data_IF_720142905885
#
_entry.id   IF_720142905885
#
_cell.length_a   1.000
_cell.length_b   1.000
_cell.length_c   1.000
_cell.angle_alpha   90.00
_cell.angle_beta   90.00
_cell.angle_gamma   90.00
#
_symmetry.space_group_name_H-M   'P 1'
#
loop_
_entity.id
_entity.type
_entity.pdbx_description
1 polymer ?
#
# COMPACT_ATOMS: atom_id res chain seq x y z
N UNK A 1 -12.14 4.02 -16.79
CA UNK A 1 -11.51 5.75 -17.25
C UNK A 1 -9.40 5.38 -16.69
N UNK A 2 -9.12 5.22 -15.66
CA UNK A 2 -7.64 4.52 -15.56
C UNK A 2 -7.37 3.85 -16.63
N UNK A 3 -8.23 2.38 -16.83
CA UNK A 3 -7.72 1.40 -17.55
C UNK A 3 -8.15 1.87 -19.02
N UNK A 4 -8.99 2.72 -19.47
CA UNK A 4 -9.38 3.22 -20.66
C UNK A 4 -8.06 4.27 -21.32
N UNK A 5 -7.54 5.14 -20.10
CA UNK A 5 -6.56 6.35 -20.46
C UNK A 5 -5.49 5.48 -20.54
N UNK A 6 -4.86 4.81 -19.90
CA UNK A 6 -3.37 3.97 -20.19
C UNK A 6 -3.58 2.99 -21.63
N UNK A 7 -4.58 2.48 -21.50
CA UNK A 7 -4.85 1.98 -23.15
C UNK A 7 -4.26 2.50 -24.44
N UNK A 8 -4.75 3.71 -24.70
CA UNK A 8 -4.35 5.30 -25.54
C UNK A 8 -3.05 5.76 -25.21
N UNK A 9 -2.77 6.37 -23.82
CA UNK A 9 -1.39 6.71 -23.67
C UNK A 9 -0.27 6.10 -23.80
N UNK A 10 -1.08 4.64 -23.09
CA UNK A 10 0.10 3.86 -22.33
C UNK A 10 0.69 2.69 -22.64
N UNK A 11 0.90 2.73 -24.27
CA UNK A 11 1.90 1.77 -24.54
C UNK A 11 3.31 2.75 -24.74
N UNK A 12 3.43 3.47 -25.58
CA UNK A 12 4.63 4.32 -25.71
C UNK A 12 4.86 4.70 -24.29
N UNK A 13 4.63 5.73 -23.22
CA UNK A 13 5.06 5.93 -22.06
C UNK A 13 5.27 4.85 -21.32
N UNK A 14 4.24 4.04 -20.70
CA UNK A 14 4.51 2.86 -20.26
C UNK A 14 5.42 1.75 -20.80
N UNK A 15 5.49 1.73 -21.71
CA UNK A 15 6.84 1.07 -22.74
C UNK A 15 7.83 1.62 -22.36
N UNK A 16 8.52 3.20 -22.89
CA UNK A 16 9.54 4.02 -21.70
C UNK A 16 10.14 4.11 -20.42
N UNK A 17 9.09 3.32 -19.49
CA UNK A 17 8.92 3.08 -18.35
C UNK A 17 9.42 1.28 -18.02
N UNK A 18 8.85 1.07 -18.93
CA UNK A 18 9.17 -0.67 -18.98
C UNK A 18 10.02 -1.23 -20.26
N UNK A 19 10.37 -0.59 -20.78
CA UNK A 19 11.24 -1.01 -22.40
C UNK A 19 12.52 -1.42 -21.77
N UNK A 20 13.46 -0.73 -20.53
CA UNK A 20 14.54 -1.78 -19.70
C UNK A 20 13.79 -2.73 -19.20
N UNK A 21 14.45 -3.76 -19.56
CA UNK A 21 14.52 -4.98 -18.73
C UNK A 21 14.50 -4.98 -17.35
N UNK A 22 13.39 -4.86 -16.62
CA UNK A 22 13.56 -4.10 -15.47
C UNK A 22 13.01 -5.15 -14.68
N UNK A 23 14.44 -5.27 -14.22
CA UNK A 23 14.69 -6.10 -13.00
C UNK A 23 13.62 -6.11 -11.82
N UNK A 24 12.94 -7.11 -11.23
CA UNK A 24 12.30 -6.92 -10.60
C UNK A 24 12.49 -6.04 -9.24
N UNK A 25 13.99 -5.87 -8.38
CA UNK A 25 14.41 -4.94 -7.64
C UNK A 25 13.83 -3.21 -8.71
N UNK A 26 13.84 -2.90 -9.82
CA UNK A 26 13.19 -1.66 -10.42
C UNK A 26 11.97 -1.47 -9.99
N UNK A 27 10.99 -2.48 -9.65
CA UNK A 27 9.74 -2.73 -9.91
C UNK A 27 9.53 -2.44 -8.23
N UNK A 28 9.97 -2.72 -7.48
CA UNK A 28 10.76 -2.74 -5.58
C UNK A 28 10.43 -1.30 -5.61
N UNK A 29 12.01 -0.66 -5.98
CA UNK A 29 11.96 1.07 -5.77
C UNK A 29 11.12 2.00 -6.56
N UNK A 30 10.58 1.36 -7.58
CA UNK A 30 9.30 2.51 -8.12
C UNK A 30 8.14 2.16 -7.06
N UNK A 31 7.93 1.39 -6.73
CA UNK A 31 6.38 1.33 -6.43
C UNK A 31 6.68 1.89 -4.31
N UNK A 32 8.13 1.82 -3.53
CA UNK A 32 8.76 2.54 -2.46
C UNK A 32 8.87 3.94 -2.67
N UNK A 33 9.17 4.56 -3.68
CA UNK A 33 9.18 6.11 -4.32
C UNK A 33 7.62 6.36 -4.87
N UNK A 34 7.06 6.01 -5.45
CA UNK A 34 5.38 5.88 -5.95
C UNK A 34 4.72 6.49 -4.68
N UNK A 35 4.69 5.64 -3.45
CA UNK A 35 4.34 5.59 -2.40
C UNK A 35 4.66 7.08 -1.75
N UNK A 36 5.79 7.22 -1.41
CA UNK A 36 6.91 7.98 -0.90
C UNK A 36 6.15 9.45 -1.26
N UNK A 37 6.20 9.43 -2.85
CA UNK A 37 5.79 10.82 -2.88
C UNK A 37 3.96 11.15 -3.23
N UNK A 38 3.62 10.10 -2.83
CA UNK A 38 1.52 9.87 -2.99
C UNK A 38 1.01 9.97 -1.57
N UNK A 39 2.22 9.55 -0.53
CA UNK A 39 1.97 9.24 0.91
C UNK A 39 0.39 8.02 1.02
N UNK A 40 0.44 7.45 0.11
CA UNK A 40 -0.60 6.70 0.00
C UNK A 40 -0.40 5.49 -0.89
N UNK A 41 -0.02 3.80 0.20
CA UNK A 41 0.13 3.06 -0.13
C UNK A 41 -0.79 2.39 -1.31
N UNK A 42 -2.34 2.57 -0.73
CA UNK A 42 -3.33 2.59 -1.19
C UNK A 42 -4.24 2.64 -3.26
N UNK A 43 -3.36 4.35 -2.82
CA UNK A 43 -3.17 5.07 -4.16
C UNK A 43 -2.37 4.02 -5.31
N UNK A 44 -1.03 3.78 -4.69
CA UNK A 44 0.02 3.11 -5.34
C UNK A 44 -0.27 1.69 -5.44
N UNK A 45 -0.79 0.98 -4.94
CA UNK A 45 -1.32 -0.12 -5.22
C UNK A 45 -2.68 -0.23 -6.28
N UNK A 46 -3.39 0.29 -5.81
CA UNK A 46 -4.81 0.53 -6.68
C UNK A 46 -4.38 1.37 -8.43
N UNK A 47 -3.04 2.08 -8.25
CA UNK A 47 -2.72 2.27 -9.67
C UNK A 47 -1.80 1.25 -10.17
N UNK A 48 -1.06 0.41 -9.59
CA UNK A 48 -0.51 -0.70 -10.16
C UNK A 48 -2.00 -1.86 -10.94
N UNK A 49 -2.67 -1.82 -10.13
CA UNK A 49 -3.86 -2.66 -10.59
C UNK A 49 -4.53 -2.45 -11.63
N UNK A 50 -4.59 -0.89 -11.46
CA UNK A 50 -5.04 -0.17 -13.02
C UNK A 50 -4.44 -0.36 -14.49
N UNK A 51 -2.65 -0.52 -14.23
CA UNK A 51 -1.73 -0.70 -15.21
C UNK A 51 -1.88 -2.25 -15.96
N UNK A 52 -2.01 -2.74 -14.55
CA UNK A 52 -2.51 -3.66 -15.13
C UNK A 52 -3.36 -4.47 -15.96
N UNK A 53 -4.58 -3.84 -15.74
CA UNK A 53 -5.67 -3.78 -15.95
C UNK A 53 -5.98 -3.46 -17.58
N UNK A 54 -4.63 -2.42 -17.95
CA UNK A 54 -4.74 -1.76 -19.16
C UNK A 54 -3.82 -2.48 -20.24
N UNK A 55 -3.09 -3.49 -19.85
CA UNK A 55 -2.33 -4.16 -20.23
C UNK A 55 -0.55 -3.99 -20.44
N UNK A 56 -0.75 -2.79 -19.31
CA UNK A 56 1.14 -2.22 -19.26
C UNK A 56 2.12 -3.15 -19.23
N UNK A 57 1.44 -4.46 -18.57
CA UNK A 57 2.42 -5.18 -17.90
C UNK A 57 2.91 -6.62 -19.07
N UNK A 58 2.36 -6.26 -20.40
CA UNK A 58 2.11 -7.21 -21.57
C UNK A 58 0.67 -7.84 -21.46
N UNK A 59 0.47 -8.76 -22.44
CA UNK A 59 -0.55 -9.01 -23.08
C UNK A 59 -0.66 -10.33 -22.38
N UNK A 60 0.75 -11.07 -21.71
CA UNK A 60 0.16 -12.23 -20.94
C UNK A 60 0.02 -11.93 -19.31
N UNK A 61 -1.37 -12.57 -18.74
CA UNK A 61 -1.63 -12.34 -17.77
C UNK A 61 -0.60 -12.91 -16.50
N UNK A 62 -0.17 -13.83 -16.70
CA UNK A 62 0.99 -14.58 -15.70
C UNK A 62 1.67 -13.92 -15.50
N UNK A 63 2.45 -13.35 -16.38
CA UNK A 63 3.79 -12.29 -16.89
C UNK A 63 3.75 -11.05 -16.18
N UNK A 64 2.15 -10.85 -16.39
CA UNK A 64 1.80 -9.24 -16.07
C UNK A 64 1.49 -9.07 -14.50
N UNK A 65 1.25 -10.47 -13.53
CA UNK A 65 1.23 -10.13 -12.57
C UNK A 65 2.77 -10.60 -11.46
N UNK A 66 2.88 -11.54 -12.19
CA UNK A 66 4.45 -11.63 -12.53
C UNK A 66 5.66 -10.06 -12.08
N UNK A 67 5.50 -9.46 -12.89
CA UNK A 67 5.82 -8.06 -12.93
C UNK A 67 5.23 -7.33 -12.32
N UNK A 68 4.58 -6.77 -11.72
CA UNK A 68 3.53 -6.14 -11.24
C UNK A 68 3.30 -6.39 -9.56
N UNK A 69 4.02 -7.84 -8.80
CA UNK A 69 3.61 -7.89 -7.46
C UNK A 69 5.30 -7.34 -6.80
N UNK A 70 6.52 -6.79 -7.69
CA UNK A 70 7.55 -6.15 -7.20
C UNK A 70 7.19 -4.48 -6.53
N UNK A 71 5.67 -4.26 -7.16
CA UNK A 71 5.70 -3.03 -7.41
C UNK A 71 4.84 -2.61 -5.96
N UNK A 72 3.96 -3.80 -5.87
CA UNK A 72 2.90 -4.09 -4.58
C UNK A 72 3.66 -4.20 -3.23
N UNK A 73 4.81 -4.83 -3.20
CA UNK A 73 5.78 -5.39 -2.11
C UNK A 73 6.50 -3.72 -1.94
N UNK A 74 7.02 -2.73 -2.85
CA UNK A 74 7.52 -1.51 -2.39
C UNK A 74 6.54 -0.78 -2.06
N UNK A 75 4.96 -0.50 -2.65
CA UNK A 75 4.28 0.29 -2.56
C UNK A 75 4.10 -0.19 -0.76
N UNK A 76 3.87 -1.10 -0.38
CA UNK A 76 4.00 -1.71 1.08
C UNK A 76 4.87 -0.88 2.13
N UNK A 77 5.81 -0.85 1.89
CA UNK A 77 7.26 -0.45 2.72
C UNK A 77 6.75 1.26 2.66
N UNK A 78 6.58 2.65 1.34
CA UNK A 78 6.36 3.36 1.20
C UNK A 78 5.44 3.65 2.13
N UNK A 79 4.72 3.14 2.68
CA UNK A 79 3.19 3.08 3.87
C UNK A 79 3.88 4.37 5.12
N UNK A 80 5.47 4.30 5.36
CA UNK A 80 5.09 4.47 6.70
C UNK A 80 5.63 6.05 7.33
N UNK A 81 5.53 6.46 5.52
CA UNK A 81 6.38 7.90 5.72
C UNK A 81 5.74 9.00 7.03
N UNK A 82 4.16 8.97 6.40
CA UNK A 82 2.90 9.33 7.31
C UNK A 82 3.09 9.73 8.42
N UNK A 83 3.11 7.81 9.03
CA UNK A 83 3.51 7.66 10.59
C UNK A 83 4.78 8.76 11.33
N UNK A 84 5.25 8.47 10.75
CA UNK A 84 6.77 8.82 11.05
C UNK A 84 7.00 11.08 10.99
N UNK A 85 6.00 11.28 9.84
CA UNK A 85 5.78 12.23 9.77
C UNK A 85 4.77 13.13 11.39
N UNK A 86 3.69 12.32 11.62
CA UNK A 86 3.09 12.44 12.44
C UNK A 86 3.43 12.41 14.14
N UNK A 87 5.22 11.45 14.01
CA UNK A 87 5.80 11.46 15.37
C UNK A 87 6.25 12.58 15.95
N UNK A 88 6.90 13.22 14.25
CA UNK A 88 7.78 14.55 14.55
C UNK A 88 6.91 15.73 15.21
N UNK A 89 5.24 15.69 15.52
CA UNK A 89 4.73 16.22 15.93
C UNK A 89 5.00 16.44 17.67
N UNK A 90 5.84 15.18 18.38
CA UNK A 90 5.59 14.99 19.81
C UNK A 90 7.29 15.53 20.09
N UNK A 91 8.11 15.73 19.24
CA UNK A 91 9.29 16.45 19.14
C UNK A 91 10.01 17.18 20.26
N UNK A 92 8.88 18.01 20.91
CA UNK A 92 9.32 18.88 21.76
C UNK A 92 10.14 18.16 23.15
N UNK A 93 9.11 16.51 23.46
CA UNK A 93 9.35 16.21 24.89
C UNK A 93 9.62 14.76 24.42
N UNK A 94 11.49 14.85 24.73
CA UNK A 94 11.97 13.08 24.64
C UNK A 94 11.28 11.73 25.06
N UNK A 95 10.64 11.64 25.76
CA UNK A 95 10.04 10.46 26.28
C UNK A 95 8.69 10.10 25.68
N UNK A 96 7.78 11.47 25.13
CA UNK A 96 7.29 11.30 24.36
C UNK A 96 7.36 11.13 22.70
N UNK A 97 8.41 11.74 22.74
CA UNK A 97 9.11 11.23 20.73
C UNK A 97 9.74 10.19 20.92
N UNK A 98 9.98 9.71 21.92
CA UNK A 98 11.11 8.10 21.60
C UNK A 98 9.52 7.07 22.05
N UNK A 99 8.44 7.13 22.67
CA UNK A 99 7.29 6.59 22.41
C UNK A 99 6.45 6.09 21.11
N UNK A 100 6.20 7.85 20.83
CA UNK A 100 5.65 7.84 19.36
C UNK A 100 6.27 7.48 18.13
N UNK A 101 7.96 7.90 18.43
CA UNK A 101 8.67 7.67 16.71
C UNK A 101 8.58 6.42 17.06
N UNK A 102 8.74 5.26 18.11
CA UNK A 102 9.30 3.96 17.88
C UNK A 102 7.50 3.02 17.82
N UNK A 103 6.74 4.01 17.86
CA UNK A 103 5.07 3.15 17.53
C UNK A 103 4.98 3.40 15.92
N UNK A 104 5.71 4.56 15.16
CA UNK A 104 5.63 4.98 13.88
C UNK A 104 6.37 4.19 13.18
N UNK A 105 7.75 3.63 13.57
CA UNK A 105 8.63 3.18 12.60
C UNK A 105 8.71 1.32 13.03
N UNK A 106 7.94 0.86 14.08
CA UNK A 106 7.98 -0.54 13.89
C UNK A 106 7.12 -1.46 12.98
N UNK A 107 6.06 -0.53 12.21
CA UNK A 107 5.51 -1.31 11.06
C UNK A 107 6.46 -1.51 9.74
N UNK A 108 7.17 -0.24 9.70
CA UNK A 108 8.64 -0.20 9.04
C UNK A 108 9.74 -1.11 8.69
N UNK A 109 9.63 -1.13 10.04
CA UNK A 109 11.12 -2.25 10.00
C UNK A 109 10.25 -3.56 9.90
N UNK A 110 9.28 -3.46 10.10
CA UNK A 110 8.55 -5.41 9.69
C UNK A 110 7.76 -5.47 8.47
N UNK A 111 7.96 -4.59 7.65
CA UNK A 111 7.40 -4.27 6.34
C UNK A 111 9.07 -4.49 5.53
N UNK A 112 10.31 -3.75 6.07
CA UNK A 112 11.44 -4.08 5.22
C UNK A 112 11.83 -5.51 5.12
N UNK A 113 11.64 -6.41 6.57
CA UNK A 113 11.98 -8.04 7.00
C UNK A 113 10.88 -8.50 6.18
N UNK A 114 9.90 -8.34 6.12
CA UNK A 114 9.13 -9.09 5.39
C UNK A 114 9.49 -9.82 3.59
N UNK A 115 9.74 -7.87 3.46
CA UNK A 115 10.17 -7.96 1.61
C UNK A 115 11.98 -8.27 1.98
N UNK A 116 12.79 -8.47 2.95
CA UNK A 116 13.97 -8.84 2.15
C UNK A 116 13.88 -10.30 2.71
N UNK A 117 12.97 -10.98 3.19
CA UNK A 117 12.79 -12.31 3.55
C UNK A 117 12.58 -12.90 2.46
N UNK A 118 11.19 -11.98 1.95
CA UNK A 118 10.42 -13.00 0.58
C UNK A 118 10.41 -12.56 -0.39
N UNK A 119 11.25 -11.31 -0.41
CA UNK A 119 11.07 -10.79 -2.26
C UNK A 119 11.87 -11.88 -2.88
N UNK A 120 13.24 -12.81 -2.41
CA UNK A 120 14.21 -13.33 -3.11
C UNK A 120 13.64 -14.75 -3.49
N UNK A 121 12.49 -15.33 -2.69
CA UNK A 121 11.59 -16.23 -2.93
C UNK A 121 10.65 -15.70 -4.23
N UNK A 122 10.33 -14.82 -3.97
CA UNK A 122 9.25 -14.04 -5.14
C UNK A 122 10.00 -14.36 -6.20
N UNK A 123 11.12 -13.77 -6.59
CA UNK A 123 12.45 -13.36 -7.46
C UNK A 123 12.34 -14.91 -8.11
N UNK A 124 13.17 -15.94 -7.47
CA UNK A 124 13.47 -17.03 -7.78
C UNK A 124 12.68 -18.02 -8.10
N UNK A 125 11.24 -18.07 -7.20
CA UNK A 125 10.57 -18.88 -7.54
C UNK A 125 8.83 -18.68 -7.51
N UNK A 126 8.91 -17.21 -8.17
CA UNK A 126 7.25 -16.70 -8.04
C UNK A 126 5.95 -17.37 -7.02
N UNK A 127 6.43 -17.72 -5.54
CA UNK A 127 5.71 -17.80 -4.89
C UNK A 127 4.41 -16.73 -4.57
N UNK A 128 4.63 -15.65 -4.70
CA UNK A 128 3.45 -15.09 -4.36
C UNK A 128 2.62 -14.87 -5.81
N UNK A 129 2.95 -14.30 -7.02
CA UNK A 129 2.57 -14.22 -8.19
C UNK A 129 2.09 -15.11 -8.45
N UNK A 130 2.43 -17.13 -8.81
CA UNK A 130 1.87 -17.89 -8.88
C UNK A 130 0.79 -18.51 -8.05
N UNK A 131 1.21 -18.46 -6.69
CA UNK A 131 -0.29 -18.42 -5.40
C UNK A 131 -1.00 -17.29 -5.66
N UNK A 132 -1.34 -16.25 -6.22
CA UNK A 132 -2.05 -15.03 -6.45
C UNK A 132 -3.40 -15.20 -7.57
N UNK A 133 -1.94 -15.93 -8.90
CA UNK A 133 -2.92 -16.30 -10.28
C UNK A 133 -3.42 -17.62 -10.32
N UNK A 134 -2.92 -18.44 -9.62
CA UNK A 134 -4.09 -19.76 -9.39
C UNK A 134 -5.18 -19.51 -8.56
N UNK A 135 -5.10 -18.88 -7.13
CA UNK A 135 -6.40 -18.09 -6.66
C UNK A 135 -7.44 -17.05 -7.34
N UNK A 136 -6.67 -16.22 -7.96
CA UNK A 136 -7.68 -15.18 -8.92
C UNK A 136 -8.36 -16.21 -10.45
N UNK A 137 -7.54 -17.45 -10.42
CA UNK A 137 -8.09 -17.76 -11.62
C UNK A 137 -9.41 -19.21 -11.14
N UNK A 138 -9.05 -19.02 -9.85
CA UNK A 138 -10.07 -20.20 -9.53
C UNK A 138 -10.85 -19.20 -9.05
N UNK A 139 -11.19 -17.92 -8.80
CA UNK A 139 -12.18 -17.37 -7.88
C UNK A 139 -12.76 -16.71 -9.20
N UNK A 140 -12.67 -16.31 -10.52
CA UNK A 140 -12.75 -16.12 -11.76
C UNK A 140 -13.52 -17.32 -12.86
N UNK A 141 -12.69 -18.22 -12.86
CA UNK A 141 -12.74 -19.64 -13.81
C UNK A 141 -14.28 -20.18 -13.02
N UNK A 142 -14.03 -20.74 -11.96
CA UNK A 142 -14.95 -21.37 -11.13
C UNK A 142 -16.50 -20.67 -11.51
N UNK A 143 -16.82 -19.56 -12.22
CA UNK A 143 -18.15 -19.02 -12.48
C UNK A 143 -18.56 -19.22 -13.97
N UNK A 144 -17.74 -20.08 -15.01
CA UNK A 144 -18.41 -20.58 -16.42
C UNK A 144 -18.34 -19.15 -17.33
N UNK A 145 -18.12 -18.20 -16.86
CA UNK A 145 -18.03 -17.05 -17.67
C UNK A 145 -17.33 -15.78 -16.90
N UNK A 146 -17.18 -14.53 -18.31
CA UNK A 146 -16.58 -13.56 -17.69
C UNK A 146 -17.32 -12.86 -15.98
N UNK A 147 -16.76 -12.93 -15.22
CA UNK A 147 -17.39 -12.09 -14.06
C UNK A 147 -17.71 -10.88 -14.53
N UNK A 148 -18.48 -10.89 -14.52
CA UNK A 148 -19.72 -9.16 -14.76
C UNK A 148 -19.71 -8.18 -13.19
N UNK A 149 -18.30 -8.07 -13.50
CA UNK A 149 -18.59 -6.63 -12.01
C UNK A 149 -19.42 -6.17 -11.86
N UNK A 150 -20.28 -6.30 -10.71
CA UNK A 150 -21.10 -5.18 -10.26
C UNK A 150 -21.00 -3.80 -10.42
N UNK A 151 -19.61 -3.60 -9.98
CA UNK A 151 -18.76 -1.96 -9.99
C UNK A 151 -18.52 -1.78 -11.45
N UNK A 152 -18.86 -2.54 -12.16
CA UNK A 152 -18.40 -2.00 -13.75
C UNK A 152 -19.57 -1.77 -14.36
N UNK A 153 -20.60 -2.66 -14.13
CA UNK A 153 -21.78 -2.58 -14.46
C UNK A 153 -22.28 -0.99 -13.82
N UNK A 154 -22.34 -0.61 -12.73
CA UNK A 154 -22.69 0.77 -12.14
C UNK A 154 -21.87 1.41 -12.71
N UNK A 155 -20.94 1.81 -12.63
CA UNK A 155 -20.15 2.59 -13.05
C UNK A 155 -19.58 2.53 -14.93
N UNK A 156 -20.02 1.56 -15.29
CA UNK A 156 -19.50 1.77 -17.15
C UNK A 156 -20.82 3.14 -17.61
N UNK A 157 -22.09 3.31 -17.35
CA UNK A 157 -22.68 4.66 -17.92
C UNK A 157 -21.72 5.56 -17.85
N UNK A 158 -21.57 6.15 -16.66
CA UNK A 158 -20.61 7.06 -16.37
C UNK A 158 -19.37 7.28 -16.77
N UNK A 159 -18.31 6.33 -16.69
CA UNK A 159 -17.11 6.31 -17.64
C UNK A 159 -17.41 6.74 -19.04
N UNK A 160 -18.91 6.15 -19.96
CA UNK A 160 -18.99 6.29 -21.29
C UNK A 160 -18.94 7.78 -21.71
N UNK A 161 -19.81 8.23 -20.38
CA UNK A 161 -20.28 9.68 -20.51
C UNK A 161 -19.12 10.90 -20.69
N UNK A 162 -18.31 10.10 -19.66
CA UNK A 162 -17.04 10.76 -19.82
C UNK A 162 -15.99 10.90 -20.73
N UNK A 163 -15.98 9.51 -21.13
CA UNK A 163 -15.29 9.27 -22.07
C UNK A 163 -15.55 10.16 -23.04
N UNK A 164 -16.87 10.05 -23.57
CA UNK A 164 -17.53 11.40 -25.14
C UNK A 164 -17.29 12.73 -24.69
N UNK A 165 -17.57 13.14 -23.50
CA UNK A 165 -17.35 14.16 -23.03
C UNK A 165 -15.92 15.02 -23.30
N UNK A 166 -15.08 14.00 -23.07
CA UNK A 166 -13.14 14.02 -23.28
C UNK A 166 -13.28 14.28 -24.76
N UNK A 167 -13.35 13.06 -25.45
CA UNK A 167 -13.45 12.92 -26.83
C UNK A 167 -14.30 14.57 -27.97
N UNK A 168 -15.12 15.37 -27.13
CA UNK A 168 -15.17 16.42 -28.08
C UNK A 168 -14.33 17.45 -28.39
N UNK A 169 -13.49 17.50 -27.12
CA UNK A 169 -12.20 18.19 -27.60
C UNK A 169 -10.52 18.28 -28.15
N UNK A 170 -10.61 18.78 -29.34
CA UNK A 170 -9.36 18.16 -30.07
C UNK A 170 -7.84 18.91 -29.89
N UNK A 171 -7.83 19.83 -29.00
CA UNK A 171 -6.90 20.32 -28.58
C UNK A 171 -5.75 20.08 -27.48
N UNK A 172 -6.20 19.50 -26.53
CA UNK A 172 -5.07 18.49 -25.98
C UNK A 172 -5.59 16.79 -26.39
N UNK A 173 -4.51 16.12 -26.04
CA UNK A 173 -4.27 14.51 -26.07
C UNK A 173 -5.24 13.99 -24.97
N UNK A 174 -6.95 13.42 -26.05
CA UNK A 174 -7.87 12.94 -25.23
C UNK A 174 -7.71 11.42 -24.14
N UNK A 175 -6.09 10.90 -24.03
CA UNK A 175 -6.20 10.23 -23.78
C UNK A 175 -5.75 10.85 -22.29
N UNK A 176 -4.19 11.76 -22.53
CA UNK A 176 -3.90 12.54 -21.33
C UNK A 176 -5.00 13.45 -20.50
N UNK A 177 -6.11 13.89 -21.48
CA UNK A 177 -6.96 14.65 -20.46
C UNK A 177 -7.65 13.16 -19.52
N UNK A 178 -8.26 12.51 -20.42
CA UNK A 178 -8.98 11.58 -19.31
C UNK A 178 -7.97 10.80 -18.14
N UNK A 179 -6.76 10.73 -18.60
CA UNK A 179 -5.47 9.97 -17.64
C UNK A 179 -5.50 11.25 -16.18
N UNK A 180 -5.65 12.37 -16.66
CA UNK A 180 -5.42 13.61 -15.58
C UNK A 180 -6.63 13.42 -15.13
N UNK A 181 -7.81 13.43 -15.65
CA UNK A 181 -9.47 13.55 -15.05
C UNK A 181 -9.46 12.17 -14.29
N UNK A 182 -8.61 11.24 -14.99
CA UNK A 182 -9.24 9.52 -14.05
C UNK A 182 -8.08 10.03 -12.44
N UNK A 183 -6.80 10.53 -12.58
CA UNK A 183 -6.34 10.60 -11.31
C UNK A 183 -6.63 11.72 -10.43
N UNK A 184 -7.33 12.78 -11.03
CA UNK A 184 -7.95 13.95 -10.01
C UNK A 184 -9.27 13.06 -9.44
N UNK A 185 -9.99 12.52 -10.04
CA UNK A 185 -11.43 12.02 -9.39
C UNK A 185 -10.83 10.82 -8.31
N UNK A 186 -10.01 10.11 -8.56
CA UNK A 186 -9.21 8.99 -7.86
C UNK A 186 -8.72 9.97 -6.49
N UNK A 187 -7.60 10.80 -6.94
CA UNK A 187 -7.32 11.47 -5.24
C UNK A 187 -8.61 12.41 -4.71
N UNK A 188 -9.12 12.74 -5.49
CA UNK A 188 -10.54 13.77 -4.73
C UNK A 188 -11.60 12.62 -4.22
N UNK A 189 -11.65 11.59 -4.93
CA UNK A 189 -12.82 10.50 -3.96
C UNK A 189 -12.01 9.41 -2.82
N UNK A 190 -10.86 9.69 -3.09
CA UNK A 190 -9.91 8.34 -2.15
C UNK A 190 -9.59 10.12 -0.70
N UNK A 191 -9.52 10.96 -0.89
CA UNK A 191 -9.34 12.32 -0.06
C UNK A 191 -10.88 12.28 0.72
N UNK A 192 -12.10 12.30 0.26
CA UNK A 192 -13.03 12.84 0.72
C UNK A 192 -13.58 11.85 1.41
N UNK A 193 -13.59 10.46 0.65
CA UNK A 193 -13.68 9.26 1.59
C UNK A 193 -13.10 9.26 2.68
N UNK A 194 -11.64 9.32 2.91
CA UNK A 194 -10.90 9.37 3.82
C UNK A 194 -11.64 10.49 4.93
N UNK A 195 -11.63 11.74 4.48
CA UNK A 195 -12.13 12.83 5.53
C UNK A 195 -13.66 12.23 5.94
N UNK A 196 -14.67 11.88 5.61
CA UNK A 196 -15.85 10.78 6.13
C UNK A 196 -15.77 10.77 6.97
N UNK A 197 -14.81 9.51 6.76
CA UNK A 197 -14.62 7.88 7.73
C UNK A 197 -14.04 8.69 8.83
N UNK A 198 -13.13 9.37 8.67
CA UNK A 198 -12.25 10.53 9.80
C UNK A 198 -13.32 10.89 10.35
N UNK A 199 -13.94 12.06 9.70
CA UNK A 199 -14.92 12.43 10.99
C UNK A 199 -16.41 11.45 11.72
N UNK A 200 -16.37 10.70 11.35
CA UNK A 200 -17.23 9.23 11.76
C UNK A 200 -16.71 8.24 13.17
N UNK A 201 -15.08 8.17 12.48
CA UNK A 201 -14.73 7.16 13.71
C UNK A 201 -14.24 8.21 14.57
N UNK A 202 -13.25 9.55 14.33
CA UNK A 202 -12.61 10.37 15.64
C UNK A 202 -13.57 10.87 16.78
N UNK A 203 -14.94 10.76 16.66
CA UNK A 203 -15.57 11.00 17.90
C UNK A 203 -15.80 10.11 18.73
N UNK A 204 -15.43 8.50 18.23
CA UNK A 204 -15.72 7.70 18.90
C UNK A 204 -14.70 6.78 19.92
N UNK A 205 -13.30 6.91 19.28
CA UNK A 205 -12.08 6.74 19.28
C UNK A 205 -11.33 6.41 20.59
N UNK A 206 -11.74 7.82 21.64
CA UNK A 206 -11.11 8.26 22.57
C UNK A 206 -11.64 7.53 23.28
N UNK A 207 -12.79 6.70 23.32
CA UNK A 207 -14.46 6.27 24.57
C UNK A 207 -13.97 4.50 24.01
N UNK A 208 -13.54 4.21 22.98
CA UNK A 208 -13.30 3.18 22.64
C UNK A 208 -11.80 2.24 22.79
N UNK A 209 -10.77 3.20 22.96
CA UNK A 209 -9.67 2.79 23.10
C UNK A 209 -9.40 2.22 24.74
N UNK A 210 -10.37 1.76 24.95
CA UNK A 210 -10.62 1.16 26.47
C UNK A 210 -9.97 -0.22 26.46
N UNK A 211 -9.21 -0.36 27.46
CA UNK A 211 -7.57 -1.08 27.57
C UNK A 211 -7.67 -2.87 26.71
N UNK A 212 -9.19 -3.02 26.58
CA UNK A 212 -9.84 -4.35 26.23
C UNK A 212 -9.50 -4.95 25.27
N UNK A 213 -9.72 -3.72 24.41
CA UNK A 213 -8.87 -4.09 22.86
C UNK A 213 -7.25 -4.99 22.05
N UNK A 214 -6.84 -4.28 23.05
CA UNK A 214 -4.84 -4.30 23.13
C UNK A 214 -4.36 -5.55 24.23
N UNK A 215 -5.33 -5.77 24.57
CA UNK A 215 -4.86 -7.45 26.00
C UNK A 215 -4.88 -8.32 25.82
N UNK A 216 -5.04 -8.53 23.68
CA UNK A 216 -4.24 -10.04 23.46
C UNK A 216 -4.20 -9.40 22.00
N UNK A 217 -3.08 -9.87 21.33
CA UNK A 217 -2.19 -9.90 20.41
C UNK A 217 -3.72 -9.70 18.78
N UNK A 218 -4.25 -11.14 19.08
CA UNK A 218 -5.41 -11.71 17.84
C UNK A 218 -6.12 -10.29 18.02
N UNK A 219 -6.53 -9.86 19.22
CA UNK A 219 -7.90 -8.76 18.93
C UNK A 219 -7.17 -7.47 18.55
N UNK A 220 -6.04 -7.01 19.02
CA UNK A 220 -5.51 -5.84 18.57
C UNK A 220 -5.30 -5.81 16.90
N UNK A 221 -4.67 -7.30 16.30
CA UNK A 221 -4.64 -7.36 15.10
C UNK A 221 -5.74 -7.33 14.37
N UNK A 222 -6.92 -8.10 14.65
CA UNK A 222 -8.51 -8.15 14.29
C UNK A 222 -8.94 -6.53 14.28
N UNK A 223 -8.78 -5.53 15.19
CA UNK A 223 -9.14 -4.57 15.41
C UNK A 223 -8.43 -3.57 14.18
N UNK A 224 -7.05 -3.57 14.20
CA UNK A 224 -6.34 -3.16 12.91
C UNK A 224 -7.28 -3.47 11.69
N UNK A 225 -7.06 -4.65 11.09
CA UNK A 225 -8.40 -4.74 10.18
C UNK A 225 -9.49 -4.02 9.98
N UNK A 226 -10.12 -4.71 10.84
CA UNK A 226 -11.64 -3.81 10.65
C UNK A 226 -11.26 -2.31 10.87
N UNK A 227 -10.80 -1.66 11.34
CA UNK A 227 -10.50 -0.10 11.38
C UNK A 227 -9.91 0.17 10.28
N UNK A 228 -8.88 -0.86 9.40
CA UNK A 228 -8.65 -0.16 8.34
C UNK A 228 -9.24 -0.51 6.85
N UNK A 229 -10.41 -1.36 7.07
CA UNK A 229 -11.11 -1.84 5.82
C UNK A 229 -12.31 -0.41 5.98
N UNK A 230 -12.66 -0.35 7.41
CA UNK A 230 -13.36 1.01 7.26
C UNK A 230 -13.11 2.23 7.06
N UNK A 231 -11.46 2.70 7.22
CA UNK A 231 -10.99 4.00 7.19
C UNK A 231 -10.87 4.09 6.19
N UNK A 232 -10.25 2.92 5.08
CA UNK A 232 -9.84 2.37 3.81
C UNK A 232 -7.99 3.36 3.83
N UNK A 233 -7.31 3.56 4.76
CA UNK A 233 -6.05 4.52 5.00
C UNK A 233 -5.49 3.65 5.89
N UNK A 234 -4.67 3.01 5.93
CA UNK A 234 -3.42 2.38 7.19
C UNK A 234 -2.78 3.14 7.46
N UNK A 235 -2.37 4.27 6.91
CA UNK A 235 -1.65 5.46 7.64
C UNK A 235 -2.40 6.52 8.61
N UNK A 236 -3.71 6.75 8.47
CA UNK A 236 -4.48 7.13 9.02
C UNK A 236 -5.03 5.88 10.41
N UNK A 237 -5.30 4.85 10.11
CA UNK A 237 -5.27 3.73 11.10
C UNK A 237 -4.58 4.30 12.16
N UNK A 238 -2.51 3.95 11.84
CA UNK A 238 -1.42 3.18 12.04
C UNK A 238 -1.45 4.92 12.68
N UNK A 239 -1.31 6.15 12.32
CA UNK A 239 -1.37 7.25 13.29
C UNK A 239 -1.90 7.49 14.08
N UNK A 240 -3.32 6.91 14.51
CA UNK A 240 -4.02 7.11 15.14
C UNK A 240 -3.65 6.68 16.87
N UNK A 241 -2.35 5.37 16.85
CA UNK A 241 -2.18 4.75 17.90
C UNK A 241 -1.01 5.56 18.15
N UNK A 242 0.02 6.66 17.68
CA UNK A 242 0.76 7.16 18.09
C UNK A 242 1.09 8.31 19.15
N UNK A 243 0.10 9.34 18.83
CA UNK A 243 -0.47 10.17 20.36
C UNK A 243 -0.52 9.30 21.52
N UNK A 244 -1.43 8.24 21.25
CA UNK A 244 -1.61 7.08 22.70
C UNK A 244 0.05 6.44 23.13
N UNK A 245 0.43 6.45 21.92
CA UNK A 245 2.01 5.56 22.25
C UNK A 245 2.89 7.02 23.12
N UNK A 246 2.87 7.95 22.61
CA UNK A 246 3.29 9.23 23.18
C UNK A 246 2.85 9.57 24.51
N UNK A 247 1.59 9.64 25.13
CA UNK A 247 1.07 9.37 26.49
C UNK A 247 1.59 8.27 26.89
N UNK A 248 2.13 7.39 26.57
CA UNK A 248 2.23 6.05 27.06
C UNK A 248 0.92 5.62 27.65
N UNK A 249 0.03 6.09 26.87
CA UNK A 249 -0.99 4.98 27.55
C UNK A 249 -1.14 3.44 26.80
N UNK A 250 -0.63 3.49 25.61
CA UNK A 250 -0.12 2.20 24.56
C UNK A 250 1.57 2.20 24.66
N UNK A 251 1.56 0.53 24.81
CA UNK A 251 3.06 -0.07 24.66
C UNK A 251 3.23 0.20 23.31
N UNK A 252 4.53 -0.52 22.96
CA UNK A 252 4.85 -1.02 21.44
C UNK A 252 4.32 -2.24 21.30
N UNK A 253 4.57 -3.06 22.10
CA UNK A 253 4.08 -4.61 22.00
C UNK A 253 2.36 -4.32 21.49
N UNK A 254 1.77 -3.82 21.99
CA UNK A 254 0.44 -3.43 22.20
C UNK A 254 0.02 -2.87 20.74
N UNK A 255 0.89 -1.80 20.28
CA UNK A 255 0.70 -1.27 19.18
C UNK A 255 1.10 -2.30 17.59
N UNK A 256 2.18 -2.76 17.96
CA UNK A 256 2.65 -4.26 16.65
C UNK A 256 1.66 -4.73 16.28
N UNK A 257 1.02 -5.45 16.72
CA UNK A 257 -0.33 -6.31 16.27
C UNK A 257 -1.41 -5.57 15.49
N UNK A 258 -1.52 -4.77 16.22
CA UNK A 258 -2.77 -3.86 15.54
C UNK A 258 -2.55 -3.23 13.98
N UNK A 259 -0.90 -2.91 13.90
CA UNK A 259 -0.31 -2.10 13.18
C UNK A 259 -0.33 -3.26 11.74
N UNK A 260 -0.02 -4.41 12.20
CA UNK A 260 0.15 -5.71 10.95
C UNK A 260 -1.23 -6.30 10.39
N UNK A 261 -2.78 -5.91 11.61
CA UNK A 261 -3.79 -5.92 11.01
C UNK A 261 -3.90 -4.82 10.32
N UNK A 262 -3.45 -3.22 10.60
CA UNK A 262 -4.02 -2.38 9.44
C UNK A 262 -3.44 -2.83 8.29
N UNK A 263 -1.97 -3.33 7.94
CA UNK A 263 -1.40 -3.57 6.70
C UNK A 263 -2.31 -4.84 5.97
N UNK A 264 -2.84 -5.88 6.88
CA UNK A 264 -3.84 -6.59 5.88
C UNK A 264 -5.07 -5.75 5.71
N UNK A 265 -5.64 -5.09 6.53
CA UNK A 265 -6.89 -4.16 5.89
C UNK A 265 -6.54 -3.46 4.62
N UNK A 266 -5.56 -2.83 4.84
CA UNK A 266 -5.21 -2.02 3.59
C UNK A 266 -5.61 -2.96 1.89
N UNK A 267 -5.52 -4.11 1.90
CA UNK A 267 -5.41 -4.85 0.70
C UNK A 267 -6.78 -4.65 0.22
N UNK A 268 -7.50 -4.57 1.04
CA UNK A 268 -9.47 -4.46 0.52
C UNK A 268 -9.40 -3.11 -0.38
N UNK A 269 -8.66 -1.97 -0.61
CA UNK A 269 -8.87 -0.88 -1.41
C UNK A 269 -8.59 -1.63 -2.39
N UNK A 270 -7.32 -2.17 -2.56
CA UNK A 270 -6.69 -2.80 -4.31
C UNK A 270 -8.02 -3.82 -4.70
N UNK A 271 -8.52 -4.57 -3.82
CA UNK A 271 -9.24 -6.00 -4.17
C UNK A 271 -10.24 -5.24 -4.87
N UNK A 272 -10.83 -4.28 -4.24
CA UNK A 272 -12.44 -3.13 -4.34
C UNK A 272 -11.93 -2.86 -5.81
N UNK A 273 -10.77 -2.12 -6.17
CA UNK A 273 -9.86 -1.79 -7.57
C UNK A 273 -9.51 -2.52 -8.49
N UNK A 274 -9.53 -4.23 -8.50
CA UNK A 274 -9.28 -4.89 -9.02
C UNK A 274 -11.07 -5.63 -9.96
N UNK A 275 -11.84 -5.80 -9.00
CA UNK A 275 -12.98 -5.59 -9.23
C UNK A 275 -13.75 -5.33 -10.47
N UNK A 276 -13.28 -3.55 -10.63
CA UNK A 276 -13.58 -2.97 -11.31
C UNK A 276 -13.27 -3.60 -13.39
N UNK A 277 -12.31 -4.35 -12.71
CA UNK A 277 -11.93 -4.95 -14.51
C UNK A 277 -12.52 -5.91 -14.62
N UNK A 278 -12.86 -6.85 -13.36
CA UNK A 278 -13.71 -8.17 -14.06
C UNK A 278 -12.69 -9.33 -14.45
N UNK A 279 -11.33 -9.04 -14.69
CA UNK A 279 -10.33 -10.23 -14.90
C UNK A 279 -9.07 -10.36 -14.76
N UNK A 280 -8.35 -11.68 -14.85
CA UNK A 280 -7.84 -12.84 -13.54
C UNK A 280 -6.54 -11.85 -13.24
N UNK A 281 -5.89 -11.31 -14.19
CA UNK A 281 -4.32 -10.28 -13.91
C UNK A 281 -4.40 -9.18 -12.98
N UNK A 282 -5.46 -8.26 -12.82
CA UNK A 282 -5.51 -7.27 -11.89
C UNK A 282 -6.21 -7.33 -10.58
N UNK A 283 -6.92 -8.83 -10.46
CA UNK A 283 -7.32 -9.20 -9.66
C UNK A 283 -6.25 -10.13 -8.82
N UNK A 284 -5.19 -10.70 -9.33
CA UNK A 284 -4.35 -11.53 -8.92
C UNK A 284 -3.05 -10.64 -8.16
N UNK A 285 -2.99 -9.56 -9.01
CA UNK A 285 -2.55 -8.52 -8.56
C UNK A 285 -2.83 -8.13 -7.12
N UNK A 286 -4.12 -7.65 -7.15
CA UNK A 286 -4.33 -7.41 -5.57
C UNK A 286 -4.49 -8.34 -4.66
N UNK A 287 -4.81 -9.56 -5.02
CA UNK A 287 -4.59 -10.92 -4.25
C UNK A 287 -3.19 -10.73 -3.72
N UNK A 288 -2.33 -10.78 -4.55
CA UNK A 288 -0.52 -10.70 -4.14
C UNK A 288 -0.25 -9.56 -3.16
N UNK A 289 -1.09 -8.58 -2.79
CA UNK A 289 -0.59 -7.77 -1.73
C UNK A 289 -1.38 -8.68 -0.13
N UNK A 290 -2.27 -9.12 -0.97
CA UNK A 290 -3.51 -9.79 0.55
C UNK A 290 -2.04 -10.91 1.25
N UNK A 291 -1.55 -11.79 -0.02
CA UNK A 291 -0.93 -12.81 0.44
C UNK A 291 0.41 -12.74 0.90
N UNK A 292 0.89 -11.56 0.39
CA UNK A 292 2.39 -10.52 1.00
C UNK A 292 2.57 -10.69 2.30
N UNK A 293 1.49 -9.85 2.60
CA UNK A 293 1.06 -9.51 3.89
C UNK A 293 0.54 -10.58 4.97
N UNK A 294 -0.16 -11.40 4.27
CA UNK A 294 -0.53 -12.77 5.49
C UNK A 294 0.91 -13.96 5.45
N UNK A 295 1.63 -13.97 4.10
CA UNK A 295 3.11 -14.66 4.47
C UNK A 295 4.11 -13.58 5.51
N UNK A 296 3.78 -12.66 5.07
CA UNK A 296 5.05 -11.56 5.95
C UNK A 296 4.56 -12.00 7.11
N UNK A 297 3.83 -11.64 8.18
CA UNK A 297 2.51 -12.12 8.98
C UNK A 297 3.54 -13.70 9.28
N UNK A 298 2.93 -14.60 8.98
CA UNK A 298 3.71 -16.39 8.74
C UNK A 298 4.64 -16.71 9.37
N UNK A 299 5.39 -15.91 8.59
CA UNK A 299 6.91 -16.26 8.88
C UNK A 299 7.65 -15.62 9.44
N UNK A 300 7.22 -14.02 10.15
CA UNK A 300 7.74 -13.24 10.82
C UNK A 300 7.02 -13.29 12.96
N UNK A 301 5.98 -13.73 12.81
CA UNK A 301 5.37 -13.53 13.83
C UNK A 301 5.25 -14.78 14.56
N UNK A 302 5.34 -16.08 14.11
CA UNK A 302 5.47 -17.32 14.87
C UNK A 302 6.25 -17.59 15.65
N UNK A 303 7.50 -16.90 15.22
CA UNK A 303 9.00 -17.05 15.97
C UNK A 303 9.11 -15.80 17.41
N UNK A 304 8.71 -15.89 18.43
CA UNK A 304 9.07 -15.13 19.48
C UNK A 304 10.50 -14.49 18.70
N UNK A 305 11.70 -14.78 18.79
CA UNK A 305 13.18 -14.42 18.40
C UNK A 305 12.75 -13.35 17.17
N UNK A 306 12.34 -14.00 15.84
CA UNK A 306 12.04 -13.02 15.07
C UNK A 306 10.98 -12.04 15.01
N UNK A 307 9.40 -11.89 15.83
CA UNK A 307 8.63 -11.22 16.20
C UNK A 307 9.37 -10.01 16.94
N UNK A 308 10.55 -10.61 17.93
CA UNK A 308 10.87 -8.77 18.25
C UNK A 308 11.79 -8.26 17.79
N UNK A 309 12.35 -8.62 16.85
CA UNK A 309 13.50 -7.65 15.46
C UNK A 309 13.10 -6.64 15.45
N UNK A 310 11.81 -6.22 14.63
CA UNK A 310 11.12 -5.18 14.43
C UNK A 310 10.56 -4.39 16.28
N UNK A 311 10.47 -4.76 16.74
CA UNK A 311 10.38 -4.01 18.25
C UNK A 311 11.73 -3.43 18.21
N UNK A 312 12.80 -4.27 18.57
CA UNK A 312 14.06 -3.57 18.80
C UNK A 312 14.93 -2.73 17.93
N UNK A 313 14.53 -2.86 16.62
CA UNK A 313 15.19 -2.10 15.51
C UNK A 313 13.69 -0.75 15.49
N UNK A 314 13.12 -0.84 16.14
CA UNK A 314 12.58 0.27 16.34
C UNK A 314 12.78 1.56 17.53
N UNK A 315 12.93 0.32 19.16
CA UNK A 315 13.33 1.27 20.16
C UNK A 315 14.59 1.51 19.83
N UNK A 316 15.95 1.05 19.28
CA UNK A 316 17.00 1.60 18.77
C UNK A 316 17.32 2.67 17.91
N UNK A 317 16.33 2.56 16.98
CA UNK A 317 16.64 3.62 15.93
C UNK A 317 15.78 4.79 16.93
N UNK A 318 14.65 4.89 17.77
CA UNK A 318 14.26 6.03 18.55
C UNK A 318 15.28 6.81 19.71
N UNK A 319 16.26 5.49 20.19
CA UNK A 319 16.82 6.39 20.74
C UNK A 319 18.09 7.06 20.32
N UNK A 320 18.25 6.49 19.21
CA UNK A 320 19.15 7.51 18.08
C UNK A 320 18.24 8.89 17.74
N UNK A 321 16.96 8.71 17.50
CA UNK A 321 16.18 9.55 17.32
C UNK A 321 16.02 10.98 18.00
N UNK A 322 16.39 10.33 19.72
CA UNK A 322 15.95 11.18 20.51
C UNK A 322 17.17 11.95 20.77
N UNK A 323 18.62 11.38 20.43
CA UNK A 323 19.81 11.80 20.73
C UNK A 323 19.86 13.34 19.11
N UNK A 324 19.51 12.79 18.00
CA UNK A 324 20.10 13.71 17.40
C UNK A 324 18.88 13.46 16.38
N UNK A 325 17.68 14.43 16.56
CA UNK A 325 16.32 15.15 15.41
C UNK A 325 16.80 14.61 14.07
N UNK A 326 17.62 15.23 13.30
CA UNK A 326 17.85 14.79 12.12
C UNK A 326 18.04 13.72 11.71
N UNK A 327 18.40 12.47 12.17
CA UNK A 327 18.09 10.99 12.22
C UNK A 327 16.54 10.29 11.81
N UNK A 328 15.61 10.78 12.16
CA UNK A 328 13.77 10.85 11.18
C UNK A 328 14.03 11.46 9.84
N UNK A 329 14.43 12.68 10.02
CA UNK A 329 14.50 13.21 8.63
C UNK A 329 15.43 12.76 7.42
N UNK A 330 16.57 12.49 7.96
CA UNK A 330 17.73 11.78 7.23
C UNK A 330 17.08 10.58 6.87
N UNK A 331 16.42 9.78 7.58
CA UNK A 331 16.27 8.45 7.12
C UNK A 331 14.87 8.23 6.35
N UNK A 332 13.40 9.41 6.61
CA UNK A 332 12.86 9.25 5.61
C UNK A 332 13.15 9.99 3.83
N UNK A 333 14.61 10.83 3.94
CA UNK A 333 14.53 11.35 2.51
C UNK A 333 15.73 10.07 2.14
N UNK A 334 16.30 9.52 3.02
CA UNK A 334 17.54 8.14 2.31
C UNK A 334 16.69 7.13 1.83
N UNK A 335 15.79 6.43 2.12
CA UNK A 335 15.39 5.31 2.39
C UNK A 335 14.05 5.09 1.26
N UNK A 336 13.26 6.53 1.46
CA UNK A 336 12.12 6.56 0.50
C UNK A 336 12.34 6.89 -0.89
N UNK A 337 13.48 7.97 -0.81
CA UNK A 337 13.97 9.03 -2.36
C UNK A 337 15.40 8.50 -2.52
N UNK A 338 16.35 8.67 -1.99
CA UNK A 338 17.50 8.96 -2.33
C UNK A 338 18.14 7.22 -2.84
N UNK A 339 17.77 6.31 -1.65
CA UNK A 339 18.08 5.26 -2.04
C UNK A 339 17.45 4.42 -3.56
N UNK A 340 15.93 4.61 -3.31
CA UNK A 340 14.73 4.61 -4.61
C UNK A 340 15.30 4.74 -6.15
N UNK A 341 15.94 6.24 -6.09
CA UNK A 341 15.98 7.12 -7.32
C UNK A 341 17.43 6.72 -7.28
N UNK A 342 18.44 6.33 -6.92
CA UNK A 342 19.89 5.86 -7.16
C UNK A 342 19.94 4.51 -7.69
N UNK A 343 19.18 4.11 -6.83
CA UNK A 343 19.03 2.24 -7.86
C UNK A 343 18.21 2.30 -8.87
N UNK A 344 17.30 3.02 -8.99
CA UNK A 344 16.58 3.16 -10.11
C UNK A 344 17.76 3.65 -11.28
N UNK A 345 18.28 4.61 -11.00
CA UNK A 345 19.39 5.29 -12.40
C UNK A 345 20.54 4.15 -12.65
N UNK A 346 21.09 3.83 -11.60
CA UNK A 346 22.04 2.74 -11.80
C UNK A 346 21.62 1.69 -12.70
N UNK A 347 20.63 1.35 -12.55
CA UNK A 347 19.60 -0.08 -13.41
C UNK A 347 19.23 0.11 -15.16
N UNK A 348 19.34 1.76 -14.91
CA UNK A 348 18.69 2.08 -16.53
C UNK A 348 19.60 2.50 -17.39
#
# INVERSE_FOLDING_TARGET
MIGSAFKGLGRGFAESLFQSQASPFIGLFIGILATGLIQSSSTTTSLVVGMVAAGTFGNDPKLAVAAAVPYIMGANIGTSITNTIVSLGHIVNREEFKRAFSASVVHDFFNILAVVVIFPFEVIFGVISSAAYSLSSVLVGAGGGTFTSPVKMITKPTVKWIEALVQKQTIIDSDVLLLVAALSFLFFSLRNLTKLIKSLVMLRLQAFFDTHIFRTTLRAMFFGVIITILVQSSSITTSLVIPLAGAGILNLRQIFPYTLGANIGTTVTSLLASMVSGTIAPLAVALSHLIFNILGIGVLWPIKKVREIPIHLAEWFSDLATKNKLYPLLYIFIVFFVIPLTLISIVR
#
